data_IF_090669443101
#
_entry.id   IF_090669443101
#
_cell.length_a   1.000
_cell.length_b   1.000
_cell.length_c   1.000
_cell.angle_alpha   90.00
_cell.angle_beta   90.00
_cell.angle_gamma   90.00
#
_symmetry.space_group_name_H-M   'P 1'
#
loop_
_entity.id
_entity.type
_entity.pdbx_description
1 polymer ?
#
# COMPACT_ATOMS: atom_id res chain seq x y z
N UNK A 1 35.75 -13.79 64.57
CA UNK A 1 36.05 -13.89 63.33
C UNK A 1 35.15 -13.79 62.42
N UNK A 2 33.96 -13.49 62.57
CA UNK A 2 32.67 -13.53 61.06
C UNK A 2 32.16 -12.38 60.32
N UNK A 3 33.52 -11.60 60.11
CA UNK A 3 33.18 -10.18 58.95
C UNK A 3 33.72 -10.36 57.80
N UNK A 4 34.55 -10.60 57.43
CA UNK A 4 35.39 -11.26 56.39
C UNK A 4 34.60 -12.18 54.82
N UNK A 5 33.83 -13.11 55.28
CA UNK A 5 33.75 -13.90 54.33
C UNK A 5 32.44 -13.53 53.75
N UNK A 6 31.35 -12.30 54.31
CA UNK A 6 30.41 -11.42 53.42
C UNK A 6 30.72 -10.47 52.89
N UNK A 7 32.10 -9.99 52.75
CA UNK A 7 32.48 -9.14 51.49
C UNK A 7 33.04 -10.06 50.50
N UNK A 8 33.60 -10.99 50.32
CA UNK A 8 34.50 -11.69 49.11
C UNK A 8 33.10 -12.24 48.22
N UNK A 9 31.97 -12.81 48.81
CA UNK A 9 30.46 -12.63 47.90
C UNK A 9 30.08 -12.08 47.48
N UNK A 10 29.96 -11.25 47.55
CA UNK A 10 29.18 -9.50 47.01
C UNK A 10 30.53 -9.08 46.12
N UNK A 11 31.43 -8.89 45.97
CA UNK A 11 32.25 -8.82 44.53
C UNK A 11 32.71 -10.35 43.84
N UNK A 12 32.35 -11.65 43.97
CA UNK A 12 32.31 -12.71 43.29
C UNK A 12 30.72 -12.57 42.49
N UNK A 13 29.99 -11.79 42.74
CA UNK A 13 28.44 -11.91 42.42
C UNK A 13 28.73 -10.52 41.51
N UNK A 14 28.92 -9.32 41.68
CA UNK A 14 29.21 -8.43 41.02
C UNK A 14 30.00 -8.56 39.39
N UNK A 15 31.24 -9.32 39.70
CA UNK A 15 32.39 -10.09 38.85
C UNK A 15 31.64 -10.60 37.98
N UNK A 16 30.63 -11.88 38.14
CA UNK A 16 29.51 -12.54 37.33
C UNK A 16 29.01 -11.80 36.67
N UNK A 17 27.48 -10.77 37.60
CA UNK A 17 27.01 -10.03 36.37
C UNK A 17 27.79 -9.02 35.26
N UNK A 18 28.85 -8.12 35.72
CA UNK A 18 29.44 -7.58 34.55
C UNK A 18 29.96 -8.64 33.39
N UNK A 19 30.56 -9.61 33.69
CA UNK A 19 30.79 -11.11 32.75
C UNK A 19 29.95 -11.15 31.54
N UNK A 20 28.67 -11.16 31.90
CA UNK A 20 27.22 -11.49 31.42
C UNK A 20 26.98 -10.59 29.92
N UNK A 21 27.38 -9.51 30.12
CA UNK A 21 26.83 -8.54 29.32
C UNK A 21 27.64 -8.60 27.96
N UNK A 22 28.87 -9.25 27.44
CA UNK A 22 29.49 -9.06 26.66
C UNK A 22 29.62 -9.87 25.55
N UNK A 23 28.42 -10.69 25.20
CA UNK A 23 28.26 -11.72 24.24
C UNK A 23 26.79 -11.52 23.15
N UNK A 24 25.87 -9.78 23.50
CA UNK A 24 25.47 -10.10 22.34
C UNK A 24 25.45 -8.90 21.77
N UNK A 25 25.81 -9.32 20.28
CA UNK A 25 26.47 -8.45 18.77
C UNK A 25 25.02 -7.39 19.05
N UNK A 26 25.84 -6.46 18.78
CA UNK A 26 24.74 -4.68 18.39
C UNK A 26 24.20 -5.26 17.14
N UNK A 27 23.66 -5.89 16.52
CA UNK A 27 22.58 -6.22 15.62
C UNK A 27 21.31 -6.90 16.11
N UNK A 28 22.20 -7.65 17.37
CA UNK A 28 20.46 -8.92 17.48
C UNK A 28 20.04 -7.37 19.03
N UNK A 29 20.75 -6.64 19.91
CA UNK A 29 20.22 -5.98 20.31
C UNK A 29 19.44 -4.73 19.62
N UNK A 30 20.18 -4.21 18.54
CA UNK A 30 19.06 -3.21 17.61
C UNK A 30 17.91 -3.60 17.30
N UNK A 31 17.87 -5.31 16.57
CA UNK A 31 16.63 -5.71 16.03
C UNK A 31 15.31 -5.82 17.30
N UNK A 32 15.91 -6.36 18.21
CA UNK A 32 15.01 -6.52 19.37
C UNK A 32 14.46 -5.17 19.84
N UNK A 33 15.06 -4.03 19.48
CA UNK A 33 15.10 -2.66 20.17
C UNK A 33 13.99 -2.13 18.92
N UNK A 34 14.13 -2.12 17.82
CA UNK A 34 13.27 -2.02 16.42
C UNK A 34 11.67 -2.86 16.68
N UNK A 35 12.04 -4.08 17.10
CA UNK A 35 10.97 -4.69 17.42
C UNK A 35 9.94 -4.36 18.53
N UNK A 36 10.46 -4.01 19.22
CA UNK A 36 9.86 -3.60 20.57
C UNK A 36 9.47 -1.80 20.29
N UNK A 37 9.90 -1.47 19.59
CA UNK A 37 9.28 0.17 18.90
C UNK A 37 8.15 0.17 18.04
N UNK A 38 8.13 -1.16 17.44
CA UNK A 38 7.07 -1.03 16.62
C UNK A 38 5.49 -1.73 16.85
N UNK A 39 5.84 -2.85 18.15
CA UNK A 39 4.79 -3.19 19.19
C UNK A 39 4.42 -1.85 19.93
N UNK A 40 4.91 -1.20 20.67
CA UNK A 40 4.64 0.12 20.80
C UNK A 40 3.90 1.49 19.97
N UNK A 41 4.47 1.30 19.12
CA UNK A 41 3.26 1.98 17.91
C UNK A 41 2.34 1.46 17.29
N UNK A 42 1.95 0.11 17.11
CA UNK A 42 0.89 -0.55 17.08
C UNK A 42 -0.19 -0.06 18.23
N UNK A 43 0.36 -0.36 19.33
CA UNK A 43 -0.15 -0.56 20.48
C UNK A 43 -0.96 1.34 20.97
N UNK A 44 -0.46 2.46 20.33
CA UNK A 44 -0.81 3.70 20.26
C UNK A 44 -1.73 3.70 19.08
N UNK A 45 -1.40 3.00 18.33
CA UNK A 45 -2.59 3.06 16.77
C UNK A 45 -3.99 2.64 17.50
N UNK A 46 -4.01 1.02 17.73
CA UNK A 46 -4.77 0.46 18.41
C UNK A 46 -5.72 0.96 19.94
N UNK A 47 -4.56 2.18 19.87
CA UNK A 47 -5.44 2.96 21.51
C UNK A 47 -6.31 4.15 21.31
N UNK A 48 -6.36 4.14 19.58
CA UNK A 48 -6.97 5.65 18.75
C UNK A 48 -6.47 6.74 19.25
N UNK A 49 -5.13 6.34 19.57
CA UNK A 49 -3.98 7.70 20.12
C UNK A 49 -3.14 8.11 18.45
N UNK A 50 -3.72 8.81 17.34
CA UNK A 50 -2.92 9.07 16.32
C UNK A 50 -2.08 10.02 16.65
N UNK A 51 -0.74 9.98 16.03
CA UNK A 51 0.34 11.11 16.59
C UNK A 51 0.00 12.73 16.74
N UNK A 52 0.23 12.58 18.29
CA UNK A 52 0.01 14.24 18.69
C UNK A 52 0.59 15.54 17.44
N UNK A 53 -0.36 16.24 17.54
CA UNK A 53 0.55 17.55 16.18
C UNK A 53 1.43 17.78 17.00
N UNK A 54 2.39 18.37 16.24
CA UNK A 54 3.98 18.74 16.30
C UNK A 54 3.61 19.80 16.90
N UNK A 55 3.90 20.73 18.08
CA UNK A 55 4.15 21.51 18.78
C UNK A 55 3.64 23.04 18.42
N UNK A 56 2.78 23.37 18.24
CA UNK A 56 3.10 25.19 17.07
C UNK A 56 4.27 26.19 17.66
N UNK A 57 5.09 26.29 16.80
CA UNK A 57 6.12 27.52 16.38
C UNK A 57 5.36 28.86 16.83
N UNK A 58 5.92 28.96 19.00
CA UNK A 58 5.68 30.48 18.84
C UNK A 58 5.67 31.52 18.71
N UNK A 59 6.48 31.74 17.23
CA UNK A 59 6.52 32.89 16.69
C UNK A 59 5.73 32.96 14.87
N UNK A 60 4.49 32.42 14.88
CA UNK A 60 3.74 32.20 13.47
C UNK A 60 2.07 33.08 14.44
N UNK A 61 2.14 34.32 13.49
CA UNK A 61 0.78 35.00 14.08
C UNK A 61 -0.39 34.12 13.80
N UNK A 62 -1.51 34.02 14.67
CA UNK A 62 -2.33 33.63 14.16
C UNK A 62 -3.19 34.06 13.24
N UNK A 63 -3.67 33.17 12.19
CA UNK A 63 -4.58 33.92 11.14
C UNK A 63 -5.88 33.85 10.96
N UNK A 64 -6.77 35.17 11.33
CA UNK A 64 -8.16 35.02 11.85
C UNK A 64 -9.01 33.82 10.60
N UNK A 65 -9.40 32.94 11.56
CA UNK A 65 -10.85 32.32 10.90
C UNK A 65 -11.87 32.54 10.85
N UNK A 66 -11.54 33.86 9.17
CA UNK A 66 -13.19 34.04 8.46
C UNK A 66 -13.37 33.29 7.31
N UNK A 67 -14.73 32.57 8.26
CA UNK A 67 -15.72 31.55 7.50
C UNK A 67 -15.50 31.85 5.73
N UNK A 68 -15.31 32.96 5.45
CA UNK A 68 -15.74 32.98 3.92
C UNK A 68 -14.40 33.17 2.93
N UNK A 69 -13.53 32.61 3.41
CA UNK A 69 -12.48 32.45 1.83
C UNK A 69 -12.65 31.31 1.16
N UNK A 70 -12.80 31.50 0.09
CA UNK A 70 -12.98 30.58 -1.15
C UNK A 70 -11.20 29.43 -1.04
N UNK A 71 -11.20 28.25 -1.33
CA UNK A 71 -10.04 27.55 -1.71
C UNK A 71 -8.81 28.63 -2.07
N UNK A 72 -7.47 29.08 -1.61
CA UNK A 72 -6.66 29.63 -1.85
C UNK A 72 -6.00 28.95 -3.13
N UNK A 73 -5.02 29.56 -3.84
CA UNK A 73 -4.51 29.52 -4.93
C UNK A 73 -3.48 28.18 -4.34
N UNK A 74 -3.52 27.38 -5.35
CA UNK A 74 -2.99 25.84 -5.20
C UNK A 74 -1.37 26.13 -5.38
N UNK A 75 -0.88 25.52 -4.64
CA UNK A 75 1.02 25.75 -4.96
C UNK A 75 1.33 25.37 -6.26
N UNK A 76 2.62 25.82 -6.64
CA UNK A 76 2.61 25.48 -8.07
C UNK A 76 2.88 23.85 -8.49
N UNK A 77 2.29 23.39 -9.20
CA UNK A 77 2.17 22.15 -9.48
C UNK A 77 3.68 21.44 -9.75
N UNK A 78 4.23 20.21 -8.90
CA UNK A 78 5.41 19.82 -8.98
C UNK A 78 5.64 19.33 -10.59
N UNK A 79 7.03 19.75 -11.23
CA UNK A 79 6.64 19.72 -12.77
C UNK A 79 6.53 17.99 -13.32
N UNK A 80 6.40 17.04 -12.56
CA UNK A 80 5.74 15.77 -12.71
C UNK A 80 4.61 15.17 -12.31
N UNK A 81 4.00 15.83 -11.40
CA UNK A 81 2.49 15.21 -11.35
C UNK A 81 1.60 15.52 -12.37
N UNK A 82 1.21 13.89 -12.77
CA UNK A 82 0.39 13.73 -13.67
C UNK A 82 -1.54 14.93 -13.37
N UNK A 83 -1.95 15.21 -14.33
CA UNK A 83 -3.03 16.36 -13.46
C UNK A 83 -3.65 16.11 -12.84
N UNK A 84 -4.46 16.81 -12.72
CA UNK A 84 -5.58 16.52 -10.73
C UNK A 84 -7.33 15.67 -11.19
N UNK A 85 -6.88 14.81 -12.22
CA UNK A 85 -7.89 14.27 -12.37
C UNK A 85 -7.49 12.78 -11.16
N UNK A 86 -8.29 12.77 -10.81
CA UNK A 86 -8.01 12.42 -9.13
C UNK A 86 -7.41 10.72 -9.26
N UNK A 87 -6.54 10.50 -8.03
CA UNK A 87 -5.86 9.17 -8.06
C UNK A 87 -6.65 8.54 -8.62
N UNK A 88 -6.79 6.94 -9.48
CA UNK A 88 -7.72 6.04 -9.96
C UNK A 88 -7.68 5.17 -8.99
N UNK A 89 -7.84 5.02 -7.70
CA UNK A 89 -7.69 4.39 -6.12
C UNK A 89 -7.86 3.17 -6.58
N UNK A 90 -9.14 2.40 -7.05
CA UNK A 90 -10.56 1.42 -7.32
C UNK A 90 -9.10 0.69 -8.62
N UNK A 91 -8.90 1.26 -9.44
CA UNK A 91 -8.41 0.69 -10.51
C UNK A 91 -7.06 -0.28 -9.74
N UNK A 92 -6.61 0.54 -9.32
CA UNK A 92 -4.80 0.45 -8.70
C UNK A 92 -5.22 -0.66 -7.81
N UNK A 93 -5.92 -0.91 -7.00
CA UNK A 93 -6.19 -1.50 -5.77
C UNK A 93 -6.55 -2.75 -7.04
N UNK A 94 -7.49 -2.57 -7.59
CA UNK A 94 -8.23 -3.85 -8.33
C UNK A 94 -6.58 -4.70 -9.14
N UNK A 95 -6.16 -3.90 -10.10
CA UNK A 95 -4.93 -4.47 -10.47
C UNK A 95 -3.79 -5.04 -9.83
N UNK A 96 -3.34 -4.43 -7.98
CA UNK A 96 -2.82 -4.75 -7.06
C UNK A 96 -3.11 -5.99 -6.47
N UNK A 97 -4.41 -6.32 -6.49
CA UNK A 97 -5.16 -7.29 -5.89
C UNK A 97 -4.63 -8.74 -6.50
N UNK A 98 -4.47 -8.70 -8.09
CA UNK A 98 -4.38 -9.89 -8.57
C UNK A 98 -2.51 -10.13 -9.33
N UNK A 99 -2.10 -9.31 -8.43
CA UNK A 99 -0.58 -9.38 -8.90
C UNK A 99 -0.10 -9.71 -7.51
N UNK A 100 0.98 -10.15 -7.52
CA UNK A 100 2.24 -10.42 -5.98
C UNK A 100 2.31 -9.01 -5.24
N UNK A 101 2.27 -9.19 -4.20
CA UNK A 101 2.89 -8.18 -3.13
C UNK A 101 3.81 -7.80 -3.42
N UNK A 102 4.39 -7.92 -3.99
CA UNK A 102 6.21 -7.46 -4.72
C UNK A 102 5.66 -6.17 -6.20
N UNK A 103 4.78 -6.54 -6.49
CA UNK A 103 4.58 -6.27 -7.96
C UNK A 103 3.54 -4.87 -8.01
N UNK A 104 3.29 -4.57 -6.36
CA UNK A 104 2.99 -2.83 -6.11
C UNK A 104 3.51 -2.45 -4.93
N UNK A 105 4.53 -2.88 -4.43
CA UNK A 105 5.29 -2.03 -3.29
C UNK A 105 6.20 -1.52 -3.60
N UNK A 106 6.61 -0.79 -5.45
CA UNK A 106 7.84 -0.24 -5.72
C UNK A 106 7.11 1.10 -6.21
N UNK A 107 7.59 2.49 -5.82
CA UNK A 107 6.99 3.67 -6.39
C UNK A 107 6.87 3.60 -7.82
N UNK A 108 8.46 2.97 -8.45
CA UNK A 108 8.01 3.12 -10.36
C UNK A 108 6.77 2.26 -10.70
N UNK A 109 6.68 0.72 -9.85
CA UNK A 109 5.65 -0.03 -10.27
C UNK A 109 4.24 1.11 -10.29
N UNK A 110 4.10 1.63 -8.68
CA UNK A 110 2.75 1.92 -8.81
C UNK A 110 2.48 3.39 -9.92
N UNK A 111 3.47 3.95 -10.39
CA UNK A 111 3.31 5.34 -10.83
C UNK A 111 3.09 4.86 -12.14
N UNK A 112 3.83 3.50 -13.00
CA UNK A 112 3.39 2.65 -14.21
C UNK A 112 1.75 2.28 -13.98
N UNK A 113 1.64 1.38 -13.36
CA UNK A 113 0.29 1.00 -13.16
C UNK A 113 -1.01 2.21 -12.77
N UNK A 114 -0.22 2.95 -12.20
CA UNK A 114 -1.82 4.59 -11.85
C UNK A 114 -1.83 5.34 -13.46
N UNK A 115 -0.42 4.93 -14.62
CA UNK A 115 -0.82 5.88 -15.63
C UNK A 115 -1.61 4.77 -16.89
N UNK A 116 -1.47 3.73 -16.11
CA UNK A 116 -2.42 2.63 -16.75
C UNK A 116 -3.85 2.40 -16.86
N UNK A 117 -4.15 2.98 -15.60
CA UNK A 117 -5.63 2.59 -14.73
C UNK A 117 -6.24 4.35 -15.06
N UNK A 118 -5.92 4.89 -15.92
CA UNK A 118 -6.74 6.11 -16.59
C UNK A 118 -8.01 6.13 -17.04
N UNK A 119 -8.99 6.22 -17.03
CA UNK A 119 -10.51 5.73 -17.05
C UNK A 119 -11.19 4.65 -17.71
N UNK A 120 -10.52 3.50 -16.20
CA UNK A 120 -10.95 2.39 -16.35
C UNK A 120 -10.95 2.12 -14.70
N UNK A 121 -12.74 1.46 -15.05
CA UNK A 121 -13.41 1.19 -13.90
C UNK A 121 -12.70 -0.39 -12.90
N UNK A 122 -12.72 -0.37 -11.81
CA UNK A 122 -12.18 -1.67 -11.01
C UNK A 122 -13.17 -2.58 -11.57
N UNK A 123 -14.26 -2.44 -11.97
CA UNK A 123 -15.61 -3.88 -12.30
C UNK A 123 -14.98 -4.24 -13.36
N UNK A 124 -14.42 -3.25 -14.37
CA UNK A 124 -14.16 -4.11 -15.64
C UNK A 124 -13.14 -4.93 -15.60
N UNK A 125 -11.89 -4.73 -14.48
CA UNK A 125 -10.65 -5.75 -14.18
C UNK A 125 -11.09 -6.79 -13.57
N UNK A 126 -11.98 -6.71 -12.60
CA UNK A 126 -12.06 -7.37 -11.43
C UNK A 126 -13.31 -8.27 -12.77
N UNK A 127 -14.16 -8.22 -13.57
CA UNK A 127 -15.60 -8.62 -14.51
C UNK A 127 -14.34 -9.42 -15.29
N UNK A 128 -13.42 -8.75 -15.77
CA UNK A 128 -12.12 -9.99 -16.63
C UNK A 128 -11.68 -10.60 -16.27
N UNK A 129 -10.72 -10.30 -15.36
CA UNK A 129 -9.95 -11.20 -14.28
C UNK A 129 -10.50 -12.11 -13.78
N UNK A 130 -11.97 -12.51 -13.30
CA UNK A 130 -12.96 -13.18 -12.55
C UNK A 130 -13.55 -14.67 -13.70
N UNK A 131 -13.38 -14.31 -15.33
CA UNK A 131 -13.45 -15.12 -16.03
C UNK A 131 -12.60 -15.63 -16.95
N UNK A 132 -11.29 -15.32 -17.24
CA UNK A 132 -10.15 -15.74 -17.43
C UNK A 132 -9.57 -17.17 -16.19
N UNK A 133 -8.50 -17.62 -16.68
CA UNK A 133 -7.85 -18.45 -15.85
C UNK A 133 -7.35 -17.55 -14.37
N UNK A 134 -6.87 -17.61 -13.19
CA UNK A 134 -6.19 -17.32 -12.18
C UNK A 134 -4.31 -17.15 -13.14
N UNK A 135 -4.17 -17.53 -14.06
CA UNK A 135 -2.65 -17.34 -14.61
C UNK A 135 -2.88 -16.47 -16.02
N UNK A 136 -3.90 -15.80 -16.59
CA UNK A 136 -4.33 -15.26 -17.32
C UNK A 136 -4.47 -13.52 -17.08
N UNK A 137 -3.94 -13.15 -15.27
CA UNK A 137 -4.41 -12.51 -14.19
C UNK A 137 -3.59 -11.77 -13.51
N UNK A 138 -1.97 -13.23 -14.00
CA UNK A 138 -1.50 -12.76 -12.16
C UNK A 138 0.43 -12.22 -12.66
N UNK A 139 0.26 -11.80 -14.10
CA UNK A 139 1.34 -10.72 -14.75
C UNK A 139 1.08 -9.54 -14.57
N UNK A 140 1.77 -8.62 -14.50
CA UNK A 140 1.45 -7.28 -14.58
C UNK A 140 1.57 -6.84 -16.13
N UNK A 141 2.08 -7.76 -17.60
CA UNK A 141 1.70 -7.68 -18.67
C UNK A 141 0.08 -7.59 -19.26
N UNK A 142 0.10 -9.21 -18.09
CA UNK A 142 -1.59 -9.28 -18.61
C UNK A 142 -2.51 -8.07 -18.18
N UNK A 143 -2.30 -7.67 -16.72
CA UNK A 143 -2.82 -6.79 -16.42
C UNK A 143 -3.30 -5.47 -17.44
N UNK A 144 -1.65 -4.78 -17.78
CA UNK A 144 -1.80 -3.83 -18.87
C UNK A 144 -2.90 -4.53 -20.17
N UNK A 145 -2.55 -5.09 -20.51
CA UNK A 145 -3.54 -5.86 -21.66
C UNK A 145 -5.22 -5.49 -21.12
N UNK A 146 -6.06 -5.85 -20.02
CA UNK A 146 -7.16 -6.18 -19.00
C UNK A 146 -7.19 -4.20 -19.41
N UNK A 147 -6.84 -3.73 -18.25
CA UNK A 147 -6.63 -2.73 -18.03
C UNK A 147 -6.73 -1.54 -19.58
N UNK A 148 -6.03 -1.86 -20.83
CA UNK A 148 -6.23 -1.27 -21.85
C UNK A 148 -7.78 -1.34 -22.28
N UNK A 149 -7.94 -3.04 -22.27
CA UNK A 149 -9.67 -3.48 -23.06
C UNK A 149 -10.46 -2.63 -22.09
N UNK A 150 -10.42 -2.34 -21.02
CA UNK A 150 -10.94 -1.65 -20.06
C UNK A 150 -11.68 -0.34 -20.15
N UNK A 151 -10.50 0.62 -20.97
CA UNK A 151 -10.75 2.19 -21.49
C UNK A 151 -12.05 2.31 -22.00
N UNK A 152 -12.57 3.34 -21.04
CA UNK A 152 -13.92 3.82 -22.05
C UNK A 152 -15.10 2.62 -21.35
N UNK A 153 -14.51 1.68 -21.03
CA UNK A 153 -15.46 0.71 -20.79
C UNK A 153 -16.53 1.10 -19.55
N UNK A 154 -17.38 1.55 -19.32
CA UNK A 154 -17.99 2.38 -18.11
C UNK A 154 -19.07 1.16 -17.19
N UNK A 155 -20.00 0.13 -18.56
CA UNK A 155 -20.94 -0.58 -17.65
C UNK A 155 -20.26 -2.37 -18.41
N UNK A 156 -20.17 -3.38 -17.42
CA UNK A 156 -19.72 -4.36 -17.27
C UNK A 156 -20.53 -5.12 -17.84
N UNK A 157 -21.65 -4.66 -17.97
CA UNK A 157 -23.64 -5.79 -17.83
C UNK A 157 -23.21 -6.11 -19.59
N UNK A 158 -22.46 -5.66 -20.33
CA UNK A 158 -22.31 -5.98 -21.95
C UNK A 158 -21.80 -6.98 -22.22
N UNK A 159 -20.44 -7.30 -21.25
CA UNK A 159 -19.40 -8.51 -21.05
C UNK A 159 -20.14 -9.37 -20.20
N UNK A 160 -21.28 -8.99 -19.61
CA UNK A 160 -22.14 -10.34 -18.36
C UNK A 160 -22.99 -10.82 -19.62
N UNK A 161 -23.46 -9.46 -20.10
CA UNK A 161 -24.59 -10.23 -21.39
C UNK A 161 -24.22 -11.21 -22.44
N UNK A 162 -23.39 -10.63 -23.26
CA UNK A 162 -22.56 -11.86 -24.33
C UNK A 162 -22.10 -12.74 -23.94
N UNK A 163 -21.04 -12.85 -22.36
CA UNK A 163 -20.50 -14.52 -22.02
C UNK A 163 -21.52 -15.06 -21.51
N UNK A 164 -23.01 -14.50 -20.95
CA UNK A 164 -24.06 -15.20 -20.65
C UNK A 164 -24.71 -15.71 -21.65
N UNK A 165 -24.96 -15.70 -22.92
CA UNK A 165 -25.09 -16.19 -24.29
C UNK A 165 -24.10 -17.11 -24.83
N UNK A 166 -22.38 -16.99 -24.89
CA UNK A 166 -21.88 -17.86 -25.39
C UNK A 166 -21.88 -19.13 -24.50
N UNK A 167 -20.50 -20.22 -24.99
CA UNK A 167 -20.33 -21.15 -24.37
C UNK A 167 -19.42 -20.36 -23.46
N UNK A 168 -19.09 -21.32 -21.81
CA UNK A 168 -18.01 -20.96 -20.99
C UNK A 168 -16.81 -20.46 -21.47
N UNK A 169 -16.88 -21.45 -22.98
CA UNK A 169 -15.24 -21.66 -23.37
C UNK A 169 -14.95 -20.50 -24.77
N UNK A 170 -16.18 -19.43 -24.73
CA UNK A 170 -15.63 -18.56 -25.69
C UNK A 170 -15.62 -17.12 -25.01
N UNK A 171 -15.05 -17.09 -23.35
CA UNK A 171 -15.24 -16.07 -22.58
C UNK A 171 -14.26 -15.87 -21.87
N UNK A 172 -13.11 -17.44 -21.69
CA UNK A 172 -12.55 -17.75 -20.87
C UNK A 172 -10.76 -17.15 -21.18
N UNK A 173 -10.83 -16.88 -22.50
CA UNK A 173 -9.16 -15.86 -23.08
C UNK A 173 -9.58 -14.61 -23.16
N UNK A 174 -8.60 -13.85 -22.81
CA UNK A 174 -8.26 -12.52 -22.72
C UNK A 174 -8.23 -11.99 -24.16
N UNK A 175 -7.52 -12.86 -25.02
CA UNK A 175 -8.11 -12.97 -26.82
C UNK A 175 -9.59 -12.68 -27.46
N UNK A 176 -10.55 -13.16 -26.80
CA UNK A 176 -11.70 -13.44 -26.76
C UNK A 176 -12.39 -12.18 -26.39
N UNK A 177 -12.03 -12.24 -25.00
CA UNK A 177 -13.03 -11.04 -24.19
C UNK A 177 -12.35 -9.57 -25.00
N UNK A 178 -11.07 -9.55 -25.69
CA UNK A 178 -10.55 -8.19 -26.01
C UNK A 178 -11.57 -7.99 -27.17
N UNK A 179 -12.53 -8.94 -27.93
CA UNK A 179 -13.02 -8.86 -29.07
C UNK A 179 -14.52 -8.03 -28.59
N UNK A 180 -15.15 -8.94 -27.17
CA UNK A 180 -16.26 -8.68 -26.95
C UNK A 180 -16.04 -6.95 -26.23
N UNK A 181 -14.80 -6.84 -25.27
CA UNK A 181 -14.91 -5.51 -24.98
C UNK A 181 -15.46 -4.75 -25.59
N UNK A 182 -14.38 -4.72 -27.52
CA UNK A 182 -14.23 -3.74 -28.09
C UNK A 182 -15.55 -3.62 -29.02
N UNK A 183 -16.61 -4.07 -28.53
CA UNK A 183 -18.18 -4.41 -29.00
C UNK A 183 -18.87 -3.91 -28.41
N UNK A 184 -18.36 -3.50 -26.73
CA UNK A 184 -19.08 -2.94 -25.83
C UNK A 184 -19.11 -1.73 -25.49
N UNK A 185 -18.22 -0.86 -25.98
CA UNK A 185 -17.43 0.47 -26.05
C UNK A 185 -18.53 1.41 -26.79
#
# INVERSE_FOLDING_TARGET
MEGIMAQGLVFALVTVFTSLCLAASPAKIKKLVDDFDKLQTFKMIMAGQGPMPLPDDPNMPEQPTNPSNPPGPHPPQQPNCPPSTGYPKACVEAVCSHLSRFDCDEQGELAEITRNCRNVTSACVNTVCNRVSRFDCDEKTELFTVTQMCRGLMDVSCIDYVCSRLSRFDCDELSELRKIADQCR
#
